data_IF_470608706662
#
_entry.id   IF_470608706662
#
_cell.length_a   1.000
_cell.length_b   1.000
_cell.length_c   1.000
_cell.angle_alpha   90.00
_cell.angle_beta   90.00
_cell.angle_gamma   90.00
#
_symmetry.space_group_name_H-M   'P 1'
#
loop_
_entity.id
_entity.type
_entity.pdbx_description
1 polymer ?
#
# COMPACT_ATOMS: atom_id res chain seq x y z
N UNK A 1 -4.57 4.58 -20.53
CA UNK A 1 -4.80 5.10 -21.33
C UNK A 1 -5.44 4.69 -22.38
N UNK A 2 -5.48 3.64 -22.79
CA UNK A 2 -6.17 3.24 -23.83
C UNK A 2 -8.42 3.44 -23.43
N UNK A 3 -8.38 3.12 -22.47
CA UNK A 3 -9.81 3.19 -21.73
C UNK A 3 -10.37 4.65 -22.07
N UNK A 4 -9.36 6.01 -21.74
CA UNK A 4 -9.68 7.11 -21.81
C UNK A 4 -9.75 7.42 -23.60
N UNK A 5 -8.98 6.98 -24.41
CA UNK A 5 -8.92 7.58 -25.95
C UNK A 5 -10.31 6.65 -26.50
N UNK A 6 -10.32 5.24 -26.26
CA UNK A 6 -11.83 4.78 -26.41
C UNK A 6 -12.93 5.55 -26.32
N UNK A 7 -13.04 5.70 -25.03
CA UNK A 7 -14.11 6.58 -24.32
C UNK A 7 -14.11 7.79 -24.57
N UNK A 8 -12.91 8.24 -25.74
CA UNK A 8 -13.47 9.91 -26.27
C UNK A 8 -13.87 9.53 -27.16
N UNK A 9 -13.13 8.43 -28.32
CA UNK A 9 -13.91 8.27 -29.42
C UNK A 9 -15.44 8.15 -30.03
N UNK A 10 -15.24 7.08 -28.72
CA UNK A 10 -17.18 6.51 -28.79
C UNK A 10 -17.94 7.61 -28.22
N UNK A 11 -17.79 8.41 -27.02
CA UNK A 11 -18.34 9.86 -26.65
C UNK A 11 -18.32 10.92 -28.07
N UNK A 12 -17.29 11.46 -28.57
CA UNK A 12 -17.65 12.06 -29.42
C UNK A 12 -18.28 11.68 -30.66
N UNK A 13 -17.88 10.36 -31.56
CA UNK A 13 -19.03 10.03 -32.20
C UNK A 13 -20.58 9.71 -32.05
N UNK A 14 -21.00 9.79 -30.31
CA UNK A 14 -22.19 9.19 -30.40
C UNK A 14 -22.69 11.27 -30.19
N UNK A 15 -21.67 11.82 -29.97
CA UNK A 15 -21.98 13.75 -29.82
C UNK A 15 -22.21 13.65 -31.08
N UNK A 16 -21.59 13.50 -32.10
CA UNK A 16 -21.60 13.91 -33.63
C UNK A 16 -22.84 13.84 -34.50
N UNK A 17 -22.80 12.22 -34.04
CA UNK A 17 -23.86 11.55 -34.88
C UNK A 17 -25.07 12.06 -34.74
N UNK A 18 -25.47 12.50 -33.44
CA UNK A 18 -26.90 13.37 -32.86
C UNK A 18 -27.16 14.74 -33.34
N UNK A 19 -25.62 15.73 -33.40
CA UNK A 19 -25.71 16.89 -33.60
C UNK A 19 -25.73 17.10 -35.30
N UNK A 20 -24.87 16.07 -36.14
CA UNK A 20 -25.02 15.77 -37.63
C UNK A 20 -26.80 15.01 -38.06
N UNK A 21 -27.39 14.50 -37.20
CA UNK A 21 -28.95 13.50 -38.03
C UNK A 21 -29.89 14.44 -37.05
N UNK A 22 -29.81 15.32 -36.30
CA UNK A 22 -30.54 15.76 -35.38
C UNK A 22 -30.82 17.37 -35.52
N UNK A 23 -32.10 18.05 -35.58
CA UNK A 23 -32.06 19.33 -35.45
C UNK A 23 -32.13 20.09 -33.73
N UNK A 24 -31.41 19.17 -32.65
CA UNK A 24 -31.67 19.43 -31.30
C UNK A 24 -30.86 20.56 -31.32
N UNK A 25 -31.07 21.25 -29.92
CA UNK A 25 -30.29 22.13 -29.60
C UNK A 25 -28.73 21.54 -29.28
N UNK A 26 -27.32 22.12 -29.70
CA UNK A 26 -26.13 21.67 -29.82
C UNK A 26 -25.82 21.18 -28.52
N UNK A 27 -26.48 21.76 -27.56
CA UNK A 27 -25.80 21.57 -26.07
C UNK A 27 -26.36 20.21 -25.79
N UNK A 28 -27.42 19.16 -25.86
CA UNK A 28 -28.18 18.19 -26.27
C UNK A 28 -26.89 17.17 -26.60
N UNK A 29 -26.33 17.54 -28.20
CA UNK A 29 -25.17 16.43 -28.50
C UNK A 29 -23.98 16.86 -27.83
N UNK A 30 -23.74 17.98 -27.07
CA UNK A 30 -22.09 17.89 -25.95
C UNK A 30 -23.24 17.00 -24.99
N UNK A 31 -23.35 17.40 -24.06
CA UNK A 31 -24.13 16.56 -22.92
C UNK A 31 -24.25 14.95 -23.17
N UNK A 32 -24.80 14.41 -24.60
CA UNK A 32 -24.71 13.40 -24.93
C UNK A 32 -23.65 12.19 -25.33
N UNK A 33 -22.66 13.19 -25.76
CA UNK A 33 -21.15 12.50 -25.88
C UNK A 33 -20.51 12.81 -24.50
N UNK A 34 -20.61 13.49 -23.37
CA UNK A 34 -20.06 13.62 -22.26
C UNK A 34 -21.01 12.44 -21.37
N UNK A 35 -21.66 12.21 -21.70
CA UNK A 35 -22.40 10.90 -21.18
C UNK A 35 -22.25 9.09 -21.76
N UNK A 36 -21.91 9.43 -22.70
CA UNK A 36 -21.05 8.07 -24.06
C UNK A 36 -20.04 7.84 -23.00
N UNK A 37 -19.26 8.90 -23.30
CA UNK A 37 -17.50 8.94 -23.03
C UNK A 37 -17.65 8.49 -21.39
N UNK A 38 -18.31 9.21 -20.43
CA UNK A 38 -18.52 8.71 -19.00
C UNK A 38 -18.64 7.31 -18.53
N UNK A 39 -19.95 6.48 -19.19
CA UNK A 39 -20.49 4.93 -19.27
C UNK A 39 -18.93 4.48 -20.03
N UNK A 40 -18.97 4.83 -21.12
CA UNK A 40 -18.28 3.40 -21.34
C UNK A 40 -16.59 3.98 -20.89
N UNK A 41 -16.01 4.82 -20.37
CA UNK A 41 -15.12 4.98 -19.30
C UNK A 41 -15.10 3.97 -17.73
N UNK A 42 -16.41 4.02 -17.54
CA UNK A 42 -17.00 3.54 -16.16
C UNK A 42 -16.74 2.04 -16.64
N UNK A 43 -17.33 1.59 -17.47
CA UNK A 43 -17.47 0.23 -17.61
C UNK A 43 -16.22 -0.63 -18.21
N UNK A 44 -15.28 -0.10 -18.78
CA UNK A 44 -13.65 -0.89 -18.93
C UNK A 44 -13.00 -0.34 -17.59
N UNK A 45 -13.55 0.84 -16.73
CA UNK A 45 -12.84 0.72 -15.46
C UNK A 45 -13.46 -0.12 -14.41
N UNK A 46 -14.51 -0.72 -14.13
CA UNK A 46 -14.82 -1.58 -13.57
C UNK A 46 -14.27 -2.76 -14.24
N UNK A 47 -14.11 -3.54 -15.45
CA UNK A 47 -13.67 -4.48 -16.29
C UNK A 47 -12.16 -4.70 -16.02
N UNK A 48 -11.43 -3.72 -15.61
CA UNK A 48 -9.84 -4.30 -15.21
C UNK A 48 -9.48 -4.14 -14.07
N UNK A 49 -10.49 -3.34 -13.50
CA UNK A 49 -10.16 -3.06 -11.74
C UNK A 49 -10.57 -4.68 -11.27
N UNK A 50 -11.93 -5.25 -11.58
CA UNK A 50 -12.49 -6.77 -11.48
C UNK A 50 -11.06 -7.58 -11.96
N UNK A 51 -10.73 -7.51 -12.68
CA UNK A 51 -9.79 -8.78 -13.26
C UNK A 51 -8.51 -8.46 -12.63
N UNK A 52 -8.11 -7.51 -12.16
CA UNK A 52 -7.18 -6.89 -10.90
C UNK A 52 -7.21 -7.45 -9.39
N UNK A 53 -8.68 -7.50 -9.01
CA UNK A 53 -9.16 -7.77 -7.73
C UNK A 53 -9.17 -9.20 -8.03
N UNK A 54 -9.60 -10.19 -8.88
CA UNK A 54 -9.50 -11.47 -8.88
C UNK A 54 -8.03 -11.96 -9.04
N UNK A 55 -7.29 -10.92 -9.93
CA UNK A 55 -5.81 -11.57 -9.83
C UNK A 55 -5.68 -11.19 -8.19
N UNK A 56 -5.65 -10.73 -7.75
CA UNK A 56 -5.73 -10.28 -6.41
C UNK A 56 -5.75 -11.18 -5.42
N UNK A 57 -6.93 -12.20 -5.13
CA UNK A 57 -7.27 -12.99 -4.52
C UNK A 57 -6.37 -14.12 -4.65
N UNK A 58 -5.99 -14.16 -6.24
CA UNK A 58 -5.10 -15.59 -6.43
C UNK A 58 -3.51 -15.35 -5.74
N UNK A 59 -3.48 -14.17 -6.00
CA UNK A 59 -2.21 -13.88 -5.45
C UNK A 59 -2.29 -13.88 -3.46
N UNK A 60 -3.18 -13.51 -2.98
CA UNK A 60 -3.22 -13.99 -1.47
C UNK A 60 -3.17 -15.43 -1.35
N UNK A 61 -3.71 -16.39 -1.99
CA UNK A 61 -4.02 -17.49 -1.92
C UNK A 61 -2.33 -18.43 -2.34
N UNK A 62 -1.76 -17.78 -3.07
CA UNK A 62 -0.15 -18.05 -3.46
C UNK A 62 0.25 -18.09 -2.52
N UNK A 63 0.47 -17.04 -2.31
CA UNK A 63 1.15 -16.09 -0.71
C UNK A 63 0.98 -16.99 0.58
N UNK A 64 -0.14 -17.16 1.12
CA UNK A 64 -0.65 -18.37 1.83
C UNK A 64 -0.65 -19.78 2.00
N UNK A 65 0.04 -20.19 0.31
CA UNK A 65 0.60 -21.41 0.27
C UNK A 65 2.09 -21.42 -0.24
N UNK A 66 3.36 -20.69 0.16
CA UNK A 66 4.19 -20.22 0.39
C UNK A 66 4.73 -20.91 -1.54
N UNK A 67 4.07 -19.70 -1.82
CA UNK A 67 3.96 -20.22 -3.92
C UNK A 67 4.14 -18.52 -4.38
N UNK A 68 5.14 -18.10 -3.47
CA UNK A 68 5.47 -16.68 -4.14
C UNK A 68 5.96 -16.22 -5.88
N UNK A 69 6.60 -16.74 -6.34
CA UNK A 69 7.14 -17.10 -7.42
C UNK A 69 5.75 -17.34 -8.36
N UNK A 70 4.79 -17.60 -7.94
CA UNK A 70 3.42 -17.82 -8.91
C UNK A 70 2.94 -16.55 -8.51
N UNK A 71 2.48 -15.79 -7.43
CA UNK A 71 2.51 -14.82 -7.24
C UNK A 71 2.94 -13.73 -7.85
N UNK A 72 4.46 -13.32 -8.30
CA UNK A 72 5.01 -12.66 -8.97
C UNK A 72 4.54 -12.82 -10.46
N UNK A 73 4.67 -13.77 -11.01
CA UNK A 73 4.23 -14.32 -12.51
C UNK A 73 3.18 -13.99 -12.64
N UNK A 74 1.99 -13.92 -11.64
CA UNK A 74 0.09 -13.56 -11.63
C UNK A 74 0.05 -12.22 -11.62
N UNK A 75 1.18 -11.52 -10.78
CA UNK A 75 0.93 -9.94 -10.89
C UNK A 75 1.97 -9.38 -11.62
N UNK A 76 2.72 -10.01 -12.85
CA UNK A 76 3.49 -9.88 -14.06
C UNK A 76 2.66 -9.75 -14.86
N UNK A 77 1.89 -10.86 -15.59
CA UNK A 77 0.60 -11.04 -16.49
C UNK A 77 -0.44 -9.94 -16.61
N UNK A 78 -0.78 -9.68 -15.15
CA UNK A 78 -1.87 -8.39 -14.76
C UNK A 78 -0.97 -7.07 -15.37
N UNK A 79 0.24 -6.52 -15.15
CA UNK A 79 0.69 -5.83 -15.65
C UNK A 79 0.48 -5.44 -16.88
N UNK A 80 1.36 -6.84 -17.37
CA UNK A 80 1.79 -6.54 -18.94
C UNK A 80 0.20 -6.75 -19.78
N UNK A 81 -0.56 -7.19 -18.88
CA UNK A 81 -2.07 -7.24 -20.11
C UNK A 81 -3.02 -5.66 -19.49
N UNK A 82 -2.43 -4.84 -18.41
CA UNK A 82 -3.47 -3.87 -18.24
C UNK A 82 -2.70 -2.48 -17.74
N UNK A 83 -1.44 -2.27 -18.11
CA UNK A 83 -0.65 -1.54 -17.75
C UNK A 83 -1.04 -0.30 -18.52
N UNK A 84 -1.81 -0.58 -19.88
CA UNK A 84 -2.07 0.33 -21.23
C UNK A 84 -3.39 0.80 -20.77
N UNK A 85 -4.10 -0.06 -20.10
CA UNK A 85 -5.83 0.02 -20.04
C UNK A 85 -6.38 1.57 -19.38
N UNK A 86 -5.38 1.10 -17.98
CA UNK A 86 -5.76 2.33 -17.22
C UNK A 86 -4.40 2.61 -16.06
N UNK A 87 -4.89 3.86 -16.38
CA UNK A 87 -3.54 4.50 -15.07
C UNK A 87 -3.43 3.69 -13.93
N UNK A 88 -2.00 4.13 -13.47
CA UNK A 88 -1.04 3.35 -12.21
C UNK A 88 -1.46 1.85 -12.08
N UNK A 89 -1.90 1.40 -12.60
CA UNK A 89 -2.04 -0.03 -12.93
C UNK A 89 -0.19 -0.77 -12.95
N UNK A 90 0.13 -0.08 -13.56
CA UNK A 90 1.89 -0.78 -13.47
C UNK A 90 2.54 -0.23 -12.42
N UNK A 91 2.24 1.17 -11.55
CA UNK A 91 2.89 1.45 -10.28
C UNK A 91 1.78 0.18 -9.19
N UNK A 92 0.81 0.42 -9.39
CA UNK A 92 0.37 -0.91 -8.20
C UNK A 92 0.91 -2.48 -8.67
N UNK A 93 1.09 -2.46 -9.63
CA UNK A 93 1.29 -4.08 -9.34
C UNK A 93 2.49 -4.01 -9.08
N UNK A 94 4.04 -3.28 -9.46
CA UNK A 94 4.77 -2.71 -8.59
C UNK A 94 5.03 -3.01 -7.22
N UNK A 95 4.21 -2.09 -7.03
CA UNK A 95 3.78 -1.66 -4.89
C UNK A 95 3.72 -3.58 -4.58
N UNK A 96 2.68 -4.27 -5.29
CA UNK A 96 1.98 -5.50 -4.83
C UNK A 96 3.29 -6.43 -5.14
N UNK A 97 4.40 -6.65 -6.05
CA UNK A 97 5.33 -7.47 -6.42
C UNK A 97 6.55 -7.12 -5.52
N UNK A 98 6.66 -5.94 -4.90
CA UNK A 98 7.76 -5.60 -4.51
C UNK A 98 7.26 -5.69 -2.66
N UNK A 99 5.90 -5.97 -2.47
CA UNK A 99 5.72 -6.35 -0.83
C UNK A 99 6.05 -8.02 -1.12
N UNK A 100 5.36 -8.53 -1.79
CA UNK A 100 5.74 -10.29 -1.91
C UNK A 100 7.52 -10.06 -1.79
N UNK A 101 8.23 -9.60 -2.47
CA UNK A 101 9.77 -9.98 -2.24
C UNK A 101 9.85 -9.35 -1.12
N UNK A 102 9.67 -7.90 -0.17
CA UNK A 102 9.61 -7.89 0.97
C UNK A 102 9.64 -9.18 2.01
N UNK A 103 8.55 -8.90 1.88
CA UNK A 103 7.65 -10.70 3.08
C UNK A 103 8.68 -12.06 2.99
N UNK A 104 9.19 -12.15 1.57
CA UNK A 104 10.64 -12.74 1.42
C UNK A 104 11.88 -12.46 1.86
N UNK A 105 12.22 -11.05 2.66
CA UNK A 105 13.54 -10.34 2.92
C UNK A 105 13.81 -10.37 1.64
N UNK A 106 13.67 -10.69 0.62
CA UNK A 106 14.70 -10.27 -0.75
C UNK A 106 13.97 -8.91 -1.06
N UNK A 107 14.87 -7.93 0.07
CA UNK A 107 15.18 -6.57 -0.02
C UNK A 107 16.02 -5.81 -1.52
N UNK A 108 16.58 -7.08 -2.05
CA UNK A 108 17.32 -6.27 -3.41
C UNK A 108 15.86 -6.20 -4.09
N UNK A 109 15.31 -7.09 -4.96
CA UNK A 109 14.23 -6.95 -5.95
C UNK A 109 12.91 -6.29 -5.58
N UNK A 110 12.95 -6.58 -3.77
CA UNK A 110 11.65 -5.87 -3.24
C UNK A 110 12.00 -4.03 -3.45
N UNK A 111 12.86 -3.55 -3.33
CA UNK A 111 13.88 -2.22 -3.60
C UNK A 111 13.39 -1.98 -5.10
N UNK A 112 13.35 -2.29 -5.98
CA UNK A 112 13.53 -1.91 -7.08
C UNK A 112 12.45 -2.12 -7.86
N UNK A 113 11.42 -2.50 -7.41
CA UNK A 113 9.78 -2.88 -7.35
C UNK A 113 9.13 -1.61 -6.48
N UNK A 114 9.58 -1.36 -5.52
CA UNK A 114 8.50 -0.90 -4.43
C UNK A 114 9.03 0.75 -5.02
N UNK A 115 10.34 0.95 -4.98
CA UNK A 115 10.56 2.25 -5.55
C UNK A 115 10.10 2.82 -7.10
N UNK A 116 9.75 2.21 -8.02
CA UNK A 116 8.72 2.09 -9.06
C UNK A 116 7.08 2.39 -8.14
N UNK A 117 6.79 1.75 -7.41
CA UNK A 117 5.48 1.35 -6.70
C UNK A 117 4.61 2.87 -6.94
N UNK A 118 3.28 2.30 -6.58
CA UNK A 118 1.87 2.95 -6.32
C UNK A 118 2.24 3.80 -5.15
N UNK A 119 2.81 5.28 -5.00
CA UNK A 119 3.35 5.97 -3.72
C UNK A 119 1.61 6.43 -2.85
N UNK A 120 0.85 5.85 -3.40
CA UNK A 120 -0.75 6.06 -2.43
C UNK A 120 -0.88 4.57 -1.80
N UNK A 121 -0.36 3.46 -1.55
CA UNK A 121 -0.12 2.22 -1.50
C UNK A 121 0.45 2.62 0.02
N UNK A 122 0.09 3.21 0.83
CA UNK A 122 0.93 3.19 1.84
C UNK A 122 1.90 2.07 2.87
N UNK A 123 1.88 0.66 2.87
CA UNK A 123 2.39 0.00 3.27
C UNK A 123 3.02 -0.01 2.62
N UNK A 124 3.13 -0.66 1.15
CA UNK A 124 4.69 -0.64 0.43
C UNK A 124 5.49 0.56 0.30
N UNK A 125 5.08 1.86 0.61
CA UNK A 125 6.28 2.65 0.84
C UNK A 125 6.62 2.84 2.01
N UNK A 126 5.91 2.15 3.19
CA UNK A 126 6.42 2.42 4.44
C UNK A 126 7.59 0.67 4.51
N UNK A 127 7.57 -0.27 3.64
CA UNK A 127 8.49 -1.26 3.91
C UNK A 127 9.25 -0.27 2.81
N UNK A 128 9.53 0.28 1.73
CA UNK A 128 10.13 0.73 0.63
C UNK A 128 10.85 1.55 1.95
N UNK A 129 10.65 2.69 2.79
CA UNK A 129 11.50 3.13 4.05
C UNK A 129 12.28 2.77 4.78
N UNK A 130 11.38 1.26 5.20
CA UNK A 130 12.42 0.56 6.04
C UNK A 130 13.45 -0.26 5.13
N UNK A 131 13.45 -0.45 3.78
CA UNK A 131 14.51 -1.23 3.28
C UNK A 131 15.82 -0.06 3.06
N UNK A 132 15.54 1.37 3.31
CA UNK A 132 16.27 2.40 3.02
C UNK A 132 16.69 2.88 4.03
N UNK A 133 16.28 2.61 5.65
CA UNK A 133 16.94 2.65 6.52
C UNK A 133 18.11 1.60 6.99
N UNK A 134 17.30 0.80 6.49
CA UNK A 134 18.06 -1.06 6.92
C UNK A 134 19.50 -0.41 5.65
N UNK A 135 19.42 0.21 4.50
CA UNK A 135 20.75 0.29 3.69
C UNK A 135 21.68 1.44 4.30
N UNK A 136 20.97 2.02 5.40
CA UNK A 136 21.40 3.67 6.23
C UNK A 136 21.48 4.69 5.71
N UNK A 137 20.36 4.86 4.78
CA UNK A 137 19.91 5.95 3.91
C UNK A 137 18.83 6.85 4.32
N UNK A 138 19.38 7.41 5.76
CA UNK A 138 18.13 8.26 6.64
C UNK A 138 16.98 9.07 5.77
N UNK A 139 18.32 9.91 5.02
CA UNK A 139 17.40 11.03 4.51
C UNK A 139 15.87 10.67 3.17
N UNK A 140 16.76 9.33 2.56
CA UNK A 140 15.55 8.71 1.39
C UNK A 140 14.50 8.38 2.57
N UNK A 141 14.96 7.46 3.99
CA UNK A 141 13.78 7.03 4.36
C UNK A 141 12.51 8.11 5.00
N UNK A 142 13.04 9.22 5.52
CA UNK A 142 12.29 10.43 5.83
C UNK A 142 11.86 10.94 5.00
N UNK A 143 12.31 11.14 3.66
CA UNK A 143 11.44 12.21 2.68
C UNK A 143 10.53 10.97 2.15
N UNK A 144 10.37 9.72 1.92
CA UNK A 144 9.60 8.52 1.97
C UNK A 144 8.15 8.45 2.91
N UNK A 145 8.52 8.60 4.00
CA UNK A 145 7.82 8.72 5.04
C UNK A 145 7.00 9.88 5.09
N UNK A 146 7.27 11.28 4.65
CA UNK A 146 6.60 12.22 4.89
C UNK A 146 5.65 12.60 3.64
N UNK A 147 6.44 12.09 2.54
CA UNK A 147 4.95 12.08 1.74
C UNK A 147 4.10 11.15 1.75
N UNK A 148 4.52 9.59 1.93
CA UNK A 148 3.16 8.99 2.68
C UNK A 148 2.67 9.28 4.06
N UNK A 149 2.88 9.65 4.41
CA UNK A 149 1.96 10.50 6.16
C UNK A 149 1.31 11.40 5.22
N UNK A 150 1.81 12.48 4.31
CA UNK A 150 1.15 13.58 3.50
C UNK A 150 -0.28 13.27 2.78
N UNK A 151 -0.45 11.89 2.25
CA UNK A 151 -1.33 10.62 1.45
C UNK A 151 -2.34 10.12 2.66
N UNK A 152 -1.69 9.78 3.07
CA UNK A 152 -2.62 9.54 4.22
C UNK A 152 -2.42 9.28 5.88
N UNK A 153 -3.41 11.03 6.40
CA UNK A 153 -2.84 11.37 7.11
C UNK A 153 -3.33 10.71 8.43
N UNK A 154 -4.82 10.04 8.54
CA UNK A 154 -5.70 9.11 9.04
C UNK A 154 -4.83 7.85 10.08
N UNK A 155 -3.88 7.43 9.65
CA UNK A 155 -3.56 6.15 9.66
C UNK A 155 -1.90 6.27 10.98
N UNK A 156 -3.31 5.25 12.47
CA UNK A 156 -1.96 5.49 13.70
C UNK A 156 -0.74 4.93 13.33
N UNK A 157 -1.23 3.74 12.49
CA UNK A 157 0.11 2.84 12.66
C UNK A 157 1.17 3.40 11.65
N UNK A 158 0.93 3.90 10.17
CA UNK A 158 1.93 4.85 9.64
C UNK A 158 2.77 5.41 10.37
N UNK A 159 2.10 6.71 11.14
CA UNK A 159 2.98 7.46 11.94
C UNK A 159 3.58 6.70 13.19
N UNK A 160 3.27 5.96 13.78
CA UNK A 160 4.17 5.02 14.71
C UNK A 160 5.35 4.44 14.04
N UNK A 161 4.49 4.00 13.09
CA UNK A 161 6.03 3.28 12.49
C UNK A 161 7.34 4.00 11.66
N UNK A 162 6.85 5.01 11.52
CA UNK A 162 7.76 6.47 11.16
C UNK A 162 8.50 6.95 11.98
N UNK A 163 7.47 7.21 13.09
CA UNK A 163 8.39 7.36 14.21
C UNK A 163 9.43 6.36 14.93
N UNK A 164 8.98 5.19 15.04
CA UNK A 164 9.51 3.63 15.22
C UNK A 164 11.28 3.70 14.89
N UNK A 165 11.01 4.15 13.28
CA UNK A 165 11.89 4.07 12.79
C UNK A 165 13.30 5.23 12.84
N UNK A 166 12.69 6.41 13.38
CA UNK A 166 13.02 7.55 13.74
C UNK A 166 14.14 7.56 14.94
N UNK A 167 13.30 6.81 15.53
CA UNK A 167 14.45 6.56 17.22
C UNK A 167 14.97 5.52 16.84
N UNK A 168 14.98 4.56 16.11
CA UNK A 168 15.46 3.26 15.90
C UNK A 168 16.95 3.97 15.32
N UNK A 169 16.99 5.04 14.37
CA UNK A 169 17.89 5.79 13.99
C UNK A 169 18.67 7.00 14.77
N UNK A 170 18.18 6.93 15.82
CA UNK A 170 18.37 7.82 17.12
C UNK A 170 18.56 8.89 16.75
N UNK A 171 17.22 9.66 16.06
CA UNK A 171 16.23 10.80 15.75
C UNK A 171 15.34 10.75 17.01
N UNK A 172 15.48 10.34 17.69
CA UNK A 172 14.23 10.60 19.15
C UNK A 172 13.30 12.00 19.24
N UNK A 173 14.39 12.76 18.93
CA UNK A 173 13.24 14.48 18.92
C UNK A 173 12.83 14.68 17.64
N UNK A 174 13.11 13.85 16.48
CA UNK A 174 12.18 14.13 15.58
C UNK A 174 10.83 13.10 15.71
N UNK A 175 11.23 12.16 16.12
CA UNK A 175 10.14 10.87 16.34
C UNK A 175 9.19 10.84 17.45
N UNK A 176 9.10 12.14 17.95
CA UNK A 176 8.51 12.67 19.27
C UNK A 176 7.52 14.00 18.65
N UNK A 177 8.42 14.61 17.76
CA UNK A 177 7.39 15.84 16.62
C UNK A 177 6.92 15.03 16.00
N UNK A 178 7.38 13.54 14.94
CA UNK A 178 6.03 13.30 13.92
C UNK A 178 5.25 12.81 14.78
N UNK A 179 4.83 12.29 15.95
CA UNK A 179 3.94 11.57 16.79
C UNK A 179 3.09 12.65 16.85
N UNK A 180 3.49 13.93 17.38
CA UNK A 180 2.70 15.20 17.94
C UNK A 180 2.20 15.79 16.89
N UNK A 181 2.55 15.27 15.69
CA UNK A 181 2.30 15.77 14.42
C UNK A 181 0.81 15.10 14.10
N UNK A 182 1.18 13.75 14.08
CA UNK A 182 0.38 12.77 13.63
C UNK A 182 -0.88 12.69 14.42
N UNK A 183 -0.69 12.50 15.75
CA UNK A 183 -2.14 12.47 16.71
C UNK A 183 -2.82 13.60 16.56
N UNK A 184 -2.45 15.02 16.18
CA UNK A 184 -3.13 16.18 15.74
C UNK A 184 -3.98 15.84 14.60
N UNK A 185 -3.34 14.69 13.57
CA UNK A 185 -4.07 14.65 12.06
C UNK A 185 -4.66 13.42 12.68
N UNK A 186 -5.34 12.29 13.16
CA UNK A 186 -5.66 10.91 13.60
C UNK A 186 -6.26 11.60 14.33
N UNK A 187 -6.63 12.26 15.24
CA UNK A 187 -7.35 12.96 16.07
C UNK A 187 -7.33 12.67 17.51
N UNK A 188 -7.23 11.12 17.62
CA UNK A 188 -7.79 10.22 18.96
C UNK A 188 -7.09 8.98 18.78
N UNK A 189 -6.22 8.29 19.41
CA UNK A 189 -5.87 7.15 19.10
C UNK A 189 -4.80 6.75 20.53
N UNK A 190 -5.25 5.70 21.13
CA UNK A 190 -4.92 5.29 22.70
C UNK A 190 -3.58 4.74 22.50
N UNK A 191 -3.36 4.15 21.17
CA UNK A 191 -1.85 3.38 21.25
C UNK A 191 -0.49 4.27 20.70
N UNK A 192 -1.29 5.07 20.17
CA UNK A 192 -0.19 6.16 19.66
C UNK A 192 0.06 7.00 20.49
N UNK A 193 -1.03 7.17 21.43
CA UNK A 193 -0.70 8.61 22.62
C UNK A 193 0.07 7.84 24.14
N UNK A 194 0.20 6.65 23.94
CA UNK A 194 0.71 5.75 25.19
C UNK A 194 2.44 5.40 24.20
N UNK A 195 2.65 5.39 22.86
CA UNK A 195 3.47 5.48 22.24
C UNK A 195 4.21 6.51 22.35
N UNK A 196 3.71 7.59 22.01
CA UNK A 196 4.30 9.37 22.24
C UNK A 196 4.45 9.52 23.77
N UNK A 197 3.81 9.06 25.29
CA UNK A 197 4.46 9.57 26.48
C UNK A 197 5.75 8.76 26.41
N UNK A 198 5.79 7.25 26.04
CA UNK A 198 6.78 6.08 26.29
C UNK A 198 8.10 7.11 25.50
N UNK A 199 7.77 7.60 24.53
CA UNK A 199 9.42 8.17 23.36
C UNK A 199 9.58 9.24 24.39
N UNK A 200 8.50 9.98 24.77
CA UNK A 200 9.10 11.40 25.66
C UNK A 200 9.90 10.96 27.22
N UNK A 201 9.52 9.58 27.60
CA UNK A 201 10.14 9.28 28.87
C UNK A 201 11.49 8.57 28.30
N UNK A 202 11.88 8.56 27.29
CA UNK A 202 12.63 7.76 26.87
C UNK A 202 12.96 6.11 27.17
N UNK A 203 11.46 5.44 27.35
CA UNK A 203 10.69 4.67 26.76
C UNK A 203 11.13 3.90 25.28
N UNK A 204 10.65 2.84 24.95
CA UNK A 204 10.20 1.95 23.80
C UNK A 204 9.13 1.80 23.53
N UNK A 205 8.56 2.32 22.13
CA UNK A 205 7.48 1.99 21.98
C UNK A 205 6.78 0.57 21.58
N UNK A 206 5.31 0.51 22.18
CA UNK A 206 4.82 -1.08 22.33
C UNK A 206 4.41 -1.23 20.79
N UNK A 207 5.03 -0.76 19.65
CA UNK A 207 4.28 -1.56 18.06
C UNK A 207 3.44 -2.34 18.38
N UNK A 208 3.56 -3.60 19.23
CA UNK A 208 2.63 -4.73 19.62
C UNK A 208 1.08 -4.94 19.27
N UNK A 209 1.00 -3.83 20.08
CA UNK A 209 -0.77 -3.20 19.85
C UNK A 209 -1.19 -3.11 18.33
N UNK A 210 -0.53 -3.49 17.51
CA UNK A 210 -1.45 -2.84 16.05
C UNK A 210 -0.93 -4.26 14.89
N UNK A 211 -0.96 -5.27 16.34
CA UNK A 211 -1.13 -7.02 16.03
C UNK A 211 -0.21 -7.30 13.87
N UNK A 212 -0.99 -8.14 13.46
CA UNK A 212 -0.73 -8.47 12.35
C UNK A 212 0.12 -7.47 11.16
N UNK A 213 -0.90 -6.11 11.07
CA UNK A 213 -0.23 -4.88 10.08
C UNK A 213 1.26 -4.77 10.42
N UNK A 214 1.24 -4.58 12.09
CA UNK A 214 3.11 -4.31 11.75
C UNK A 214 4.17 -5.65 11.84
N UNK A 215 3.38 -7.26 11.84
CA UNK A 215 4.51 -7.94 11.88
C UNK A 215 4.78 -8.11 10.42
N UNK A 216 4.12 -7.91 8.96
CA UNK A 216 4.62 -8.13 7.75
C UNK A 216 5.47 -6.84 7.96
N UNK A 217 6.11 -5.39 8.30
CA UNK A 217 7.36 -4.81 8.25
C UNK A 217 8.63 -5.23 9.06
N UNK A 218 8.20 -6.51 9.67
CA UNK A 218 9.51 -7.74 9.87
C UNK A 218 10.60 -6.56 10.89
N UNK A 219 10.32 -5.67 11.75
CA UNK A 219 11.67 -4.86 12.12
C UNK A 219 11.63 -5.58 14.24
N UNK A 220 10.54 -6.05 14.01
CA UNK A 220 10.81 -7.16 15.62
C UNK A 220 12.19 -7.99 15.35
N UNK A 221 12.88 -8.17 16.55
CA UNK A 221 14.53 -8.96 16.60
C UNK A 221 14.10 -10.31 16.86
N UNK A 222 14.60 -11.01 15.91
CA UNK A 222 14.36 -12.91 15.79
C UNK A 222 14.29 -13.49 17.05
N UNK A 223 15.03 -13.05 17.93
CA UNK A 223 14.84 -13.82 19.52
C UNK A 223 13.42 -13.40 19.74
N UNK A 224 12.94 -12.68 19.87
CA UNK A 224 11.43 -12.46 20.42
C UNK A 224 10.81 -13.12 19.70
N UNK A 225 10.84 -13.47 18.00
CA UNK A 225 9.71 -14.37 16.86
C UNK A 225 10.13 -15.96 17.87
N UNK A 226 11.17 -16.07 17.89
CA UNK A 226 11.81 -17.46 18.82
C UNK A 226 10.86 -17.72 20.15
N UNK A 227 11.10 -17.09 20.80
CA UNK A 227 10.39 -16.81 22.10
C UNK A 227 8.75 -17.05 22.41
N UNK A 228 8.44 -16.22 21.19
CA UNK A 228 7.18 -16.58 20.56
C UNK A 228 6.22 -17.95 20.55
N UNK A 229 7.30 -18.69 18.89
CA UNK A 229 6.81 -20.02 18.61
C UNK A 229 7.53 -20.47 19.91
N UNK A 230 8.05 -20.78 20.55
CA UNK A 230 8.35 -21.67 21.95
C UNK A 230 7.53 -21.47 23.22
N UNK A 231 7.26 -20.43 23.48
CA UNK A 231 6.07 -20.43 24.19
C UNK A 231 4.60 -21.18 23.21
N UNK A 232 4.65 -20.63 22.56
CA UNK A 232 2.93 -20.99 21.78
C UNK A 232 3.13 -22.90 21.65
N UNK A 233 4.55 -23.47 21.63
CA UNK A 233 4.61 -24.81 21.73
C UNK A 233 4.70 -25.37 22.90
N UNK A 234 5.06 -24.82 23.91
CA UNK A 234 5.05 -25.33 25.31
C UNK A 234 3.84 -24.88 25.94
N UNK A 235 2.37 -23.72 25.95
CA UNK A 235 0.97 -23.83 26.26
C UNK A 235 0.26 -24.89 25.52
N UNK A 236 1.03 -25.59 24.33
CA UNK A 236 0.41 -26.94 23.58
C UNK A 236 0.51 -28.51 24.48
N UNK A 237 1.71 -28.36 25.05
CA UNK A 237 2.12 -29.67 25.47
C UNK A 237 0.91 -29.44 27.43
N UNK A 238 -0.21 -30.00 27.23
CA UNK A 238 -0.43 -30.05 28.91
C UNK A 238 0.05 -31.36 29.39
N UNK A 239 1.10 -30.77 30.34
CA UNK A 239 1.46 -31.53 31.23
C UNK A 239 0.73 -32.72 31.90
N UNK A 240 0.92 -33.78 31.43
CA UNK A 240 0.12 -34.97 32.02
C UNK A 240 0.95 -35.35 33.78
N UNK A 241 0.22 -34.70 34.57
CA UNK A 241 0.23 -34.84 35.97
C UNK A 241 0.05 -36.40 36.06
N UNK A 242 1.21 -37.13 36.14
CA UNK A 242 1.08 -38.97 36.72
C UNK A 242 0.80 -38.47 38.12
#
# INVERSE_FOLDING_TARGET
MLSVLIALVAGSALGAALYFTTSLHPAISAITALAGFTLIYVLILKQVMKAVGDAMEVVQKDIMANRPEAAVHKLEGVKKKYQWWQFFIDKQMNAQIGMVYYLRRDFSKAYDYLEKGFVRHWVAMAMLAIIQMKRNQPKKMIATFDKTVAGTRKEPLLWSLYAFCLDKIGDRNKAVSVMEKGLKKVGSDELMSSNLEALKSGGKMKMQGYGDLWLQFQLEKQGAMIRKQTKAMQGRRKIVRR
#
